data_IF_066025492802
#
_entry.id   IF_066025492802
#
_cell.length_a   1.000
_cell.length_b   1.000
_cell.length_c   1.000
_cell.angle_alpha   90.00
_cell.angle_beta   90.00
_cell.angle_gamma   90.00
#
_symmetry.space_group_name_H-M   'P 1'
#
loop_
_entity.id
_entity.type
_entity.pdbx_description
1 polymer ?
#
# COMPACT_ATOMS: atom_id res chain seq x y z
N UNK A 1 60.67 -0.62 -37.21
CA UNK A 1 60.20 0.86 -37.57
C UNK A 1 59.19 1.31 -37.48
N UNK A 2 58.11 1.47 -37.29
CA UNK A 2 58.65 2.43 -35.91
C UNK A 2 56.95 2.21 -35.24
N UNK A 3 56.75 2.48 -33.96
CA UNK A 3 55.64 2.47 -33.28
C UNK A 3 55.27 3.89 -33.12
N UNK A 4 53.88 4.69 -33.06
CA UNK A 4 53.75 5.62 -32.83
C UNK A 4 52.66 5.41 -31.74
N UNK A 5 53.06 5.22 -30.95
CA UNK A 5 52.70 5.05 -29.26
C UNK A 5 52.27 6.77 -29.39
N UNK A 6 51.03 7.54 -29.05
CA UNK A 6 50.71 8.23 -28.14
C UNK A 6 50.32 8.61 -27.24
N UNK A 7 51.06 9.65 -26.33
CA UNK A 7 51.15 9.84 -24.80
C UNK A 7 49.87 9.92 -24.10
N UNK A 8 49.61 9.06 -23.31
CA UNK A 8 48.45 8.93 -22.55
C UNK A 8 49.06 10.07 -21.11
N UNK A 9 48.92 11.35 -21.45
CA UNK A 9 49.20 12.10 -20.60
C UNK A 9 48.17 12.56 -19.71
N UNK A 10 48.25 12.16 -18.28
CA UNK A 10 47.56 12.19 -17.34
C UNK A 10 46.54 13.90 -17.43
N UNK A 11 45.01 13.68 -17.32
CA UNK A 11 44.62 14.79 -16.63
C UNK A 11 43.48 13.83 -15.84
N UNK A 12 43.49 13.81 -14.52
CA UNK A 12 42.62 13.48 -13.57
C UNK A 12 41.55 14.42 -13.97
N UNK A 13 40.54 14.60 -14.71
CA UNK A 13 39.69 15.00 -14.10
C UNK A 13 38.91 14.69 -12.96
N UNK A 14 39.07 15.66 -11.70
CA UNK A 14 38.75 15.84 -10.48
C UNK A 14 37.16 16.41 -10.82
N UNK A 15 36.50 15.31 -10.54
CA UNK A 15 35.06 15.78 -10.78
C UNK A 15 34.98 16.17 -9.19
N UNK A 16 34.33 17.60 -9.50
CA UNK A 16 34.17 18.88 -8.26
C UNK A 16 33.75 17.99 -7.15
N UNK A 17 34.42 18.66 -5.86
CA UNK A 17 33.58 17.67 -5.04
C UNK A 17 32.30 17.81 -4.87
N UNK A 18 31.64 16.68 -5.03
CA UNK A 18 29.94 16.52 -5.15
C UNK A 18 29.84 17.20 -3.68
N UNK A 19 29.05 17.80 -3.82
CA UNK A 19 28.09 18.73 -2.55
C UNK A 19 27.53 17.51 -1.74
N UNK A 20 27.94 17.77 -0.04
CA UNK A 20 27.31 16.60 0.45
C UNK A 20 25.91 16.52 0.52
N UNK A 21 25.43 15.53 -0.09
CA UNK A 21 23.89 15.32 -0.60
C UNK A 21 23.13 15.35 0.34
N UNK A 22 23.16 16.09 0.76
CA UNK A 22 22.23 16.54 2.47
C UNK A 22 21.05 15.51 2.84
N UNK A 23 20.39 15.01 1.34
CA UNK A 23 19.63 13.68 1.91
C UNK A 23 20.04 12.14 1.81
N UNK A 24 21.45 12.29 1.81
CA UNK A 24 22.49 10.87 1.87
C UNK A 24 22.28 10.62 3.50
N UNK A 25 22.92 11.90 4.03
CA UNK A 25 22.82 11.75 5.56
C UNK A 25 21.33 11.76 6.13
N UNK A 26 20.26 12.03 5.57
CA UNK A 26 18.93 12.20 6.20
C UNK A 26 18.21 10.68 6.39
N UNK A 27 18.66 10.19 5.21
CA UNK A 27 17.84 8.53 5.12
C UNK A 27 18.82 7.32 5.61
N UNK A 28 20.30 7.56 5.65
CA UNK A 28 21.21 6.77 6.48
C UNK A 28 20.94 7.02 7.81
N UNK A 29 20.18 8.29 8.81
CA UNK A 29 20.03 8.84 10.18
C UNK A 29 18.80 8.62 10.46
N UNK A 30 17.64 7.99 9.38
CA UNK A 30 16.57 7.96 10.09
C UNK A 30 16.16 6.42 10.46
N UNK A 31 15.20 6.64 11.65
CA UNK A 31 14.67 5.85 12.81
C UNK A 31 13.62 5.16 11.75
N UNK A 32 12.86 5.66 11.26
CA UNK A 32 11.68 5.35 10.47
C UNK A 32 11.78 6.18 8.84
N UNK A 33 11.30 4.81 7.76
CA UNK A 33 11.46 5.58 6.54
C UNK A 33 9.95 5.25 6.17
N UNK A 34 8.49 6.21 5.90
CA UNK A 34 7.47 5.52 4.75
C UNK A 34 8.18 6.44 3.48
N UNK A 35 7.71 5.51 2.62
CA UNK A 35 7.52 6.29 1.26
C UNK A 35 6.51 4.84 0.89
N UNK A 36 6.20 5.50 -0.93
CA UNK A 36 5.61 4.41 -1.40
C UNK A 36 6.18 3.03 -1.87
N UNK A 37 5.63 2.30 -2.36
CA UNK A 37 6.05 0.89 -3.08
C UNK A 37 6.95 0.59 -4.10
N UNK A 38 6.65 1.74 -4.98
CA UNK A 38 7.73 1.95 -5.81
C UNK A 38 8.66 2.84 -5.52
N UNK A 39 8.72 3.76 -4.68
CA UNK A 39 10.25 4.38 -4.39
C UNK A 39 10.96 3.41 -3.50
N UNK A 40 10.32 2.51 -2.95
CA UNK A 40 11.41 1.25 -2.44
C UNK A 40 12.75 0.89 -3.38
N UNK A 41 12.23 0.90 -4.64
CA UNK A 41 13.27 0.45 -5.71
C UNK A 41 14.50 1.24 -6.30
N UNK A 42 14.28 2.34 -5.64
CA UNK A 42 15.36 3.69 -5.72
C UNK A 42 16.71 3.00 -5.34
N UNK A 43 17.28 2.94 -6.45
CA UNK A 43 18.69 3.00 -5.47
C UNK A 43 19.32 3.80 -4.22
N UNK A 44 18.90 5.08 -4.59
CA UNK A 44 19.24 5.79 -3.38
C UNK A 44 18.05 5.92 -1.97
N UNK A 45 17.26 4.88 -1.95
CA UNK A 45 16.95 4.38 -0.77
C UNK A 45 17.53 3.14 -0.15
N UNK A 46 17.22 2.48 -1.06
CA UNK A 46 17.50 0.78 -0.81
C UNK A 46 19.04 0.60 -0.29
N UNK A 47 19.70 1.59 -0.80
CA UNK A 47 21.64 1.25 -1.10
C UNK A 47 21.97 2.20 0.77
N UNK A 48 20.87 2.60 0.98
CA UNK A 48 21.14 3.96 2.09
C UNK A 48 19.95 3.37 3.26
N UNK A 49 18.75 2.57 3.55
CA UNK A 49 18.31 2.32 4.47
C UNK A 49 18.02 0.86 4.32
N UNK A 50 18.31 0.45 5.66
CA UNK A 50 18.37 -1.30 5.61
C UNK A 50 17.58 -1.77 7.49
N UNK A 51 15.98 -1.44 7.00
CA UNK A 51 15.37 -1.77 8.48
C UNK A 51 15.55 -3.12 8.98
N UNK A 52 15.10 -3.49 9.94
CA UNK A 52 15.49 -4.18 10.83
C UNK A 52 13.93 -5.07 10.37
N UNK A 53 12.79 -4.57 10.34
CA UNK A 53 11.52 -4.62 10.07
C UNK A 53 10.64 -3.57 9.41
N UNK A 54 9.61 -4.46 9.07
CA UNK A 54 8.98 -3.68 7.80
C UNK A 54 7.71 -3.57 7.84
N UNK A 55 6.51 -2.60 8.04
CA UNK A 55 5.31 -2.61 7.89
C UNK A 55 5.12 -2.31 6.40
N UNK A 56 3.89 -2.76 6.13
CA UNK A 56 3.44 -2.66 4.46
C UNK A 56 2.00 -2.47 5.12
N UNK A 57 1.49 -1.31 4.88
CA UNK A 57 -0.03 -0.74 5.18
C UNK A 57 -0.86 -0.48 3.60
N UNK A 58 -2.22 -1.14 3.56
CA UNK A 58 -2.95 -1.04 2.45
C UNK A 58 -2.44 -2.48 2.00
N UNK A 59 -1.87 -3.49 1.83
CA UNK A 59 -1.25 -4.53 1.57
C UNK A 59 -1.81 -5.65 0.91
N UNK A 60 -3.62 -5.02 0.87
CA UNK A 60 -4.27 -5.77 -0.30
C UNK A 60 -4.48 -5.11 -1.24
N UNK A 61 -3.89 -3.59 -1.38
CA UNK A 61 -4.01 -3.13 -2.72
C UNK A 61 -3.09 -3.05 -3.84
N UNK A 62 -1.97 -3.34 -3.96
CA UNK A 62 -1.12 -3.30 -4.56
C UNK A 62 -1.19 -5.08 -5.50
N UNK A 63 -0.62 -4.87 -6.41
CA UNK A 63 -0.13 -6.07 -7.25
C UNK A 63 0.59 -6.47 -6.78
N UNK A 64 0.66 -8.07 -6.83
CA UNK A 64 2.03 -9.07 -6.52
C UNK A 64 3.53 -8.38 -6.57
N UNK A 65 3.30 -7.85 -8.50
CA UNK A 65 4.80 -7.48 -8.89
C UNK A 65 5.18 -6.21 -8.17
N UNK A 66 4.21 -5.01 -7.20
CA UNK A 66 4.67 -4.06 -6.87
C UNK A 66 5.45 -4.40 -5.58
N UNK A 67 4.57 -5.21 -4.29
CA UNK A 67 5.26 -5.67 -3.38
C UNK A 67 6.70 -6.45 -3.99
N UNK A 68 6.61 -6.63 -4.79
CA UNK A 68 8.24 -8.01 -5.02
C UNK A 68 9.63 -6.52 -5.17
N UNK A 69 8.99 -5.34 -5.16
CA UNK A 69 10.01 -4.33 -5.30
C UNK A 69 10.59 -4.33 -3.73
N UNK A 70 9.64 -4.12 -2.82
CA UNK A 70 9.91 -4.67 -1.75
C UNK A 70 10.99 -5.63 -1.01
N UNK A 71 10.04 -6.46 -1.64
CA UNK A 71 11.27 -8.23 -0.81
C UNK A 71 12.29 -8.28 -1.58
N UNK A 72 12.55 -7.58 -3.04
CA UNK A 72 13.81 -7.87 -3.85
C UNK A 72 15.00 -7.30 -3.39
N UNK A 73 14.64 -6.09 -2.64
CA UNK A 73 15.83 -5.21 -1.96
C UNK A 73 16.01 -4.75 -0.84
N UNK A 74 15.18 -5.74 0.22
CA UNK A 74 14.90 -5.89 1.56
C UNK A 74 14.95 -7.18 2.07
N UNK A 75 15.78 -6.99 2.90
CA UNK A 75 15.54 -8.63 4.43
C UNK A 75 15.34 -8.31 5.40
N UNK A 76 14.04 -7.84 5.84
CA UNK A 76 14.07 -7.42 7.23
C UNK A 76 14.12 -8.35 8.25
N UNK A 77 14.38 -8.83 9.54
CA UNK A 77 13.79 -10.11 10.35
C UNK A 77 12.63 -10.25 10.31
N UNK A 78 11.91 -8.65 10.45
CA UNK A 78 10.13 -9.24 11.01
C UNK A 78 9.68 -8.06 9.74
N UNK A 79 8.27 -8.68 9.32
CA UNK A 79 7.65 -8.64 8.47
C UNK A 79 6.23 -8.32 8.74
N UNK A 80 5.24 -7.17 8.88
CA UNK A 80 3.93 -6.99 9.21
C UNK A 80 3.40 -6.44 7.38
N UNK A 81 2.44 -6.94 7.70
CA UNK A 81 1.06 -6.94 6.38
C UNK A 81 -0.36 -6.27 6.83
N UNK A 82 -0.60 -4.99 6.75
CA UNK A 82 -1.77 -4.28 7.02
C UNK A 82 -2.34 -4.08 5.70
N UNK A 83 -3.72 -4.10 5.86
CA UNK A 83 -5.18 -4.46 4.80
C UNK A 83 -5.92 -4.95 5.17
N UNK A 84 -7.31 -4.68 4.09
CA UNK A 84 -8.00 -5.48 4.01
C UNK A 84 -8.35 -6.39 2.70
N UNK A 85 -8.17 -7.69 3.04
CA UNK A 85 -8.74 -8.12 1.19
C UNK A 85 -10.21 -8.13 0.95
N UNK A 86 -10.81 -7.40 2.05
CA UNK A 86 -12.19 -7.25 1.76
C UNK A 86 -12.50 -5.61 1.04
N UNK A 87 -11.25 -4.78 1.04
CA UNK A 87 -11.32 -3.71 0.36
C UNK A 87 -10.85 -3.81 -0.85
N UNK A 88 -10.87 -2.60 -1.51
CA UNK A 88 -9.99 -2.23 -3.11
C UNK A 88 -9.01 -2.99 -2.92
N UNK A 89 -8.77 -4.13 -4.08
CA UNK A 89 -8.01 -4.82 -4.53
C UNK A 89 -7.19 -4.33 -5.38
N UNK A 90 -6.09 -5.24 -6.31
CA UNK A 90 -4.75 -4.59 -7.17
C UNK A 90 -5.71 -3.86 -8.51
N UNK A 91 -5.51 -2.68 -8.95
CA UNK A 91 -5.42 -1.95 -10.06
C UNK A 91 -5.01 -2.13 -11.03
N UNK A 92 -5.80 -3.22 -12.30
CA UNK A 92 -5.26 -3.89 -13.67
C UNK A 92 -5.69 -3.00 -14.26
N UNK A 93 -4.80 -2.10 -14.96
CA UNK A 93 -5.11 -1.38 -16.04
C UNK A 93 -5.64 -1.66 -17.47
N UNK A 94 -5.14 -2.96 -17.67
CA UNK A 94 -4.59 -3.58 -19.20
C UNK A 94 -6.39 -3.95 -19.62
N UNK A 95 -6.70 -3.22 -20.43
CA UNK A 95 -7.98 -3.97 -21.18
C UNK A 95 -8.06 -5.25 -22.04
N UNK A 96 -6.71 -5.93 -22.17
CA UNK A 96 -6.59 -7.14 -22.41
C UNK A 96 -6.49 -8.01 -21.68
N UNK A 97 -6.48 -7.82 -19.88
CA UNK A 97 -6.79 -8.45 -18.84
C UNK A 97 -8.45 -8.71 -18.79
N UNK A 98 -9.15 -7.92 -19.59
CA UNK A 98 -10.81 -7.84 -19.17
C UNK A 98 -11.61 -8.24 -20.25
N UNK A 99 -11.12 -8.23 -21.79
CA UNK A 99 -11.70 -9.09 -22.51
C UNK A 99 -11.45 -10.54 -22.55
N UNK A 100 -12.71 -11.24 -22.86
CA UNK A 100 -12.58 -12.84 -22.47
C UNK A 100 -12.82 -12.94 -24.51
N UNK A 101 -13.13 -12.11 -25.18
CA UNK A 101 -13.68 -12.83 -26.63
C UNK A 101 -12.79 -12.78 -28.02
N UNK A 102 -11.34 -12.23 -27.61
CA UNK A 102 -10.87 -12.21 -28.80
C UNK A 102 -9.35 -12.60 -28.49
N UNK A 103 -8.66 -13.04 -29.56
CA UNK A 103 -6.98 -13.93 -29.70
C UNK A 103 -6.29 -13.30 -29.00
N UNK A 104 -6.47 -11.90 -28.16
CA UNK A 104 -5.24 -11.61 -27.35
C UNK A 104 -5.66 -11.32 -25.86
N UNK A 105 -6.55 -12.65 -25.17
CA UNK A 105 -6.76 -12.35 -23.88
C UNK A 105 -5.75 -12.09 -22.68
N UNK A 106 -4.88 -11.51 -21.92
CA UNK A 106 -3.74 -11.83 -21.37
C UNK A 106 -4.63 -13.00 -19.78
N UNK A 107 -3.70 -13.96 -20.35
CA UNK A 107 -4.47 -15.24 -19.33
C UNK A 107 -3.62 -15.14 -17.88
N UNK A 108 -2.96 -13.79 -17.59
CA UNK A 108 -2.54 -13.75 -16.28
C UNK A 108 -3.26 -12.62 -15.75
N UNK A 109 -4.66 -12.39 -16.22
CA UNK A 109 -5.09 -10.68 -15.85
C UNK A 109 -6.29 -11.97 -14.19
N UNK A 110 -6.78 -12.73 -13.66
CA UNK A 110 -7.01 -13.34 -12.97
C UNK A 110 -6.23 -12.83 -11.55
N UNK A 111 -4.92 -13.40 -11.75
CA UNK A 111 -3.69 -13.53 -11.05
C UNK A 111 -3.28 -12.28 -10.71
N UNK A 112 -2.78 -11.26 -11.71
CA UNK A 112 -2.76 -9.56 -11.47
C UNK A 112 -3.53 -9.26 -10.76
N UNK A 113 -5.46 -9.73 -10.36
CA UNK A 113 -6.01 -9.16 -9.27
C UNK A 113 -5.75 -9.64 -7.75
N UNK A 114 -4.82 -10.63 -7.83
CA UNK A 114 -4.77 -11.10 -6.69
C UNK A 114 -3.41 -10.60 -5.40
N UNK A 115 -3.41 -9.79 -4.86
CA UNK A 115 -2.66 -8.61 -3.97
C UNK A 115 -1.96 -10.25 -3.41
N UNK A 116 -0.87 -9.96 -2.88
CA UNK A 116 0.42 -10.71 -1.86
C UNK A 116 -0.26 -11.37 -0.70
N UNK A 117 -1.36 -10.18 -0.31
CA UNK A 117 -1.86 -10.50 1.01
C UNK A 117 -3.06 -11.46 0.65
N UNK A 118 -3.57 -11.53 0.28
CA UNK A 118 -4.59 -12.25 -0.17
C UNK A 118 -4.02 -13.69 -0.56
N UNK A 119 -3.15 -13.74 -1.33
CA UNK A 119 -2.81 -15.04 -1.69
C UNK A 119 -1.82 -15.82 -0.02
N UNK A 120 -1.28 -14.66 1.08
CA UNK A 120 -0.63 -15.47 1.95
C UNK A 120 -1.74 -15.60 3.06
N UNK A 121 -2.97 -15.22 2.89
CA UNK A 121 -3.84 -15.80 3.48
C UNK A 121 -4.83 -16.52 3.39
N UNK A 122 -4.78 -17.26 2.15
CA UNK A 122 -4.92 -18.38 1.34
C UNK A 122 -4.41 -19.57 1.43
N UNK A 123 -2.96 -19.42 1.78
CA UNK A 123 -2.08 -20.48 2.17
C UNK A 123 -2.47 -20.50 3.63
N UNK A 124 -2.86 -19.84 4.56
CA UNK A 124 -3.23 -20.61 5.67
C UNK A 124 -1.68 -19.71 6.38
N UNK A 125 -1.31 -18.73 5.98
CA UNK A 125 -0.54 -17.44 7.51
C UNK A 125 -1.25 -16.99 7.86
N UNK A 126 -0.97 -16.69 9.35
CA UNK A 126 -1.38 -16.37 10.65
C UNK A 126 -2.28 -14.92 9.83
N UNK A 127 -3.17 -14.80 10.00
CA UNK A 127 -4.04 -13.53 9.96
C UNK A 127 -4.32 -13.15 11.12
N UNK A 128 -4.28 -11.56 11.69
CA UNK A 128 -5.25 -11.07 13.03
C UNK A 128 -6.46 -10.25 12.28
N UNK A 129 -7.09 -9.70 12.81
CA UNK A 129 -8.83 -8.93 12.63
C UNK A 129 -8.82 -8.43 13.52
N UNK A 130 -8.88 -7.13 13.05
CA UNK A 130 -9.24 -6.04 13.69
C UNK A 130 -10.86 -5.74 13.97
N UNK A 131 -11.48 -6.30 15.14
CA UNK A 131 -12.89 -6.22 15.05
C UNK A 131 -13.91 -4.89 15.57
N UNK A 132 -12.62 -4.53 16.19
CA UNK A 132 -13.57 -2.91 16.38
C UNK A 132 -13.31 -1.62 15.81
N UNK A 133 -14.30 -1.86 14.92
CA UNK A 133 -14.75 0.00 14.20
C UNK A 133 -15.02 1.17 14.99
N UNK A 134 -14.37 1.90 14.59
CA UNK A 134 -14.72 3.52 15.35
C UNK A 134 -15.39 4.77 14.42
N UNK A 135 -15.40 4.38 13.64
CA UNK A 135 -15.36 5.50 12.36
C UNK A 135 -17.15 5.26 12.24
N UNK A 136 -17.24 4.45 11.55
CA UNK A 136 -19.01 4.87 11.23
C UNK A 136 -19.73 4.16 12.47
N UNK A 137 -21.02 5.13 12.62
CA UNK A 137 -22.16 4.86 12.92
C UNK A 137 -23.03 3.71 12.72
N UNK A 138 -23.16 3.07 13.77
CA UNK A 138 -24.14 1.59 13.77
C UNK A 138 -24.95 1.63 12.80
N UNK A 139 -26.00 2.24 12.21
CA UNK A 139 -26.89 1.86 10.93
C UNK A 139 -26.06 1.94 9.58
N UNK A 140 -24.65 2.07 9.35
CA UNK A 140 -24.06 2.28 8.44
C UNK A 140 -23.12 1.04 8.51
N UNK A 141 -22.52 1.00 9.54
CA UNK A 141 -21.17 -0.21 10.40
C UNK A 141 -21.87 -1.60 10.09
N UNK A 142 -23.17 -2.13 10.81
CA UNK A 142 -24.11 -3.08 10.44
C UNK A 142 -24.32 -3.34 9.10
N UNK A 143 -24.61 -3.25 7.82
CA UNK A 143 -24.42 -2.76 6.95
C UNK A 143 -23.32 -3.48 6.12
N UNK A 144 -22.03 -3.22 6.17
CA UNK A 144 -20.86 -3.55 5.58
C UNK A 144 -20.16 -5.10 6.59
N UNK A 145 -20.99 -4.83 7.55
CA UNK A 145 -20.73 -5.87 8.97
C UNK A 145 -20.64 -7.20 8.28
N UNK A 146 -22.16 -7.06 7.97
CA UNK A 146 -22.83 -8.66 7.94
C UNK A 146 -22.83 -8.88 6.13
N UNK A 147 -21.81 -7.88 5.75
CA UNK A 147 -22.08 -8.16 4.07
C UNK A 147 -20.30 -8.79 3.76
N UNK A 148 -20.02 -8.20 4.56
CA UNK A 148 -17.95 -8.10 3.90
C UNK A 148 -17.39 -9.00 5.31
N UNK A 149 -18.05 -9.04 6.82
CA UNK A 149 -17.30 -9.46 7.31
C UNK A 149 -18.22 -10.07 8.25
N UNK A 150 -19.11 -10.93 7.83
CA UNK A 150 -20.52 -12.06 8.62
C UNK A 150 -20.73 -11.23 9.60
N UNK A 151 -20.86 -10.03 9.94
CA UNK A 151 -21.37 -9.63 11.21
C UNK A 151 -20.23 -9.53 12.34
N UNK A 152 -19.05 -9.48 12.12
CA UNK A 152 -18.05 -9.93 13.45
C UNK A 152 -17.34 -8.63 13.80
N UNK A 153 -17.48 -8.00 12.83
CA UNK A 153 -17.65 -6.27 13.45
C UNK A 153 -18.21 -5.80 14.59
N UNK A 154 -17.76 -5.21 15.36
CA UNK A 154 -18.23 -5.12 16.85
C UNK A 154 -18.14 -3.30 16.67
N UNK A 155 -18.77 -2.37 16.93
CA UNK A 155 -19.10 -0.73 17.02
C UNK A 155 -18.03 -0.49 18.70
N UNK A 156 -17.05 0.22 18.12
CA UNK A 156 -16.32 1.01 19.60
C UNK A 156 -17.21 2.01 20.14
N UNK A 157 -16.61 2.87 21.05
CA UNK A 157 -16.68 3.91 22.11
C UNK A 157 -17.23 4.89 21.04
N UNK A 158 -18.35 5.90 21.17
CA UNK A 158 -18.70 7.59 20.59
C UNK A 158 -19.02 6.98 19.25
N UNK A 159 -19.09 6.06 18.68
CA UNK A 159 -20.09 5.85 17.42
C UNK A 159 -21.70 5.82 17.19
N UNK A 160 -21.76 5.53 18.65
CA UNK A 160 -23.50 6.37 18.91
C UNK A 160 -23.68 7.38 18.33
N UNK A 161 -24.79 7.57 17.40
CA UNK A 161 -25.14 9.13 17.06
C UNK A 161 -25.78 9.95 18.23
N UNK A 162 -25.82 9.13 19.51
CA UNK A 162 -25.87 9.65 21.30
C UNK A 162 -25.10 10.58 21.53
N UNK A 163 -24.01 10.18 20.96
CA UNK A 163 -22.18 10.59 21.11
C UNK A 163 -21.95 11.54 20.55
N UNK A 164 -22.56 11.50 19.25
CA UNK A 164 -21.58 12.87 18.37
C UNK A 164 -22.73 13.81 17.61
N UNK A 165 -22.39 14.83 18.43
CA UNK A 165 -23.17 16.33 18.13
C UNK A 165 -23.35 16.35 16.98
N UNK A 166 -22.26 16.30 16.31
CA UNK A 166 -21.90 16.76 14.43
C UNK A 166 -23.22 15.99 13.45
N UNK A 167 -22.95 14.72 13.90
CA UNK A 167 -24.11 13.53 13.79
C UNK A 167 -25.42 13.96 13.51
N UNK A 168 -26.05 14.11 14.43
CA UNK A 168 -27.13 14.87 15.22
C UNK A 168 -27.50 15.52 14.23
N UNK A 169 -26.88 17.09 14.06
CA UNK A 169 -27.12 18.00 13.56
C UNK A 169 -27.15 17.88 12.11
N UNK A 170 -26.56 16.57 11.35
CA UNK A 170 -26.58 16.54 9.64
C UNK A 170 -27.94 15.93 9.91
N UNK A 171 -27.95 14.59 10.87
CA UNK A 171 -29.25 14.04 10.69
C UNK A 171 -30.44 15.12 10.66
N UNK A 172 -30.44 15.69 11.14
CA UNK A 172 -31.55 16.93 11.44
C UNK A 172 -31.41 17.44 9.90
N UNK A 173 -30.39 17.95 9.51
CA UNK A 173 -30.78 18.89 8.23
C UNK A 173 -30.94 17.93 7.34
N UNK A 174 -30.55 16.58 7.51
CA UNK A 174 -30.61 15.79 6.26
C UNK A 174 -32.45 15.56 6.10
N UNK A 175 -33.39 15.16 7.53
CA UNK A 175 -34.52 15.33 7.77
C UNK A 175 -35.04 16.99 7.18
N UNK A 176 -34.73 17.76 7.73
CA UNK A 176 -35.23 18.80 7.40
C UNK A 176 -35.23 19.35 6.04
N UNK A 177 -34.27 18.91 5.24
CA UNK A 177 -34.04 19.06 3.50
C UNK A 177 -34.23 18.25 2.59
N UNK A 178 -34.30 17.04 2.89
CA UNK A 178 -33.87 15.52 2.12
C UNK A 178 -35.69 15.02 2.08
N UNK A 179 -36.18 14.92 2.95
CA UNK A 179 -37.47 14.03 3.25
C UNK A 179 -37.63 12.60 3.07
N UNK A 180 -35.99 11.95 3.05
CA UNK A 180 -36.16 10.67 2.28
C UNK A 180 -36.51 9.73 3.56
N UNK A 181 -38.21 9.45 3.18
CA UNK A 181 -39.02 8.58 4.55
C UNK A 181 -38.48 6.98 4.03
N UNK A 182 -37.95 7.06 5.23
CA UNK A 182 -37.82 5.31 6.03
C UNK A 182 -39.18 4.64 5.54
N UNK A 183 -39.50 3.68 4.46
CA UNK A 183 -40.19 2.80 4.84
C UNK A 183 -38.49 1.36 5.37
#
# INVERSE_FOLDING_TARGET
MSKHMRPLTGILDVAPPRRPRFGMTAIQKATILCCSFTNTAVPHVYENFMPEFMVVDEAAQPTEPEIWTVFAHYAPTGRLLIGDTKQLGPHVHSQFALKKDEENTNGFASQQGISFMTRLESSGFLVTTLTEQNRAILAIATTYSETFYHGSLINGAGTDIEERQLAKKLLEFNKKNYQKNHQ
#
